data_IF_073629728030
#
_entry.id   IF_073629728030
#
_cell.length_a   1.000
_cell.length_b   1.000
_cell.length_c   1.000
_cell.angle_alpha   90.00
_cell.angle_beta   90.00
_cell.angle_gamma   90.00
#
_symmetry.space_group_name_H-M   'P 1'
#
loop_
_entity.id
_entity.type
_entity.pdbx_description
1 polymer ?
#
# COMPACT_ATOMS: atom_id res chain seq x y z
N UNK A 1 2.35 76.98 -50.18
CA UNK A 1 2.90 77.90 -50.94
C UNK A 1 4.41 77.65 -50.40
N UNK A 2 5.44 77.06 -51.05
CA UNK A 2 6.52 77.09 -50.64
C UNK A 2 6.79 75.34 -49.75
N UNK A 3 7.38 74.34 -49.74
CA UNK A 3 9.09 73.60 -50.28
C UNK A 3 10.13 73.58 -49.39
N UNK A 4 10.47 72.22 -48.99
CA UNK A 4 11.60 72.02 -48.68
C UNK A 4 11.96 73.03 -47.08
N UNK A 5 13.09 72.37 -46.56
CA UNK A 5 13.83 70.76 -46.55
C UNK A 5 13.83 70.34 -45.29
N UNK A 6 14.86 69.26 -45.14
CA UNK A 6 15.83 68.59 -45.61
C UNK A 6 15.83 66.84 -44.72
N UNK A 7 17.23 66.06 -44.96
CA UNK A 7 16.82 64.89 -44.18
C UNK A 7 18.38 64.79 -43.66
N UNK A 8 18.17 64.60 -42.07
CA UNK A 8 19.17 63.71 -41.18
C UNK A 8 19.21 62.27 -40.60
N UNK A 9 19.85 61.28 -41.40
CA UNK A 9 19.89 60.08 -40.95
C UNK A 9 20.56 59.78 -39.26
N UNK A 10 20.44 59.18 -38.89
CA UNK A 10 21.41 58.64 -37.34
C UNK A 10 20.36 57.17 -37.17
N UNK A 11 21.71 56.35 -37.04
CA UNK A 11 21.79 54.82 -37.07
C UNK A 11 22.31 53.98 -35.23
N UNK A 12 22.46 52.93 -34.97
CA UNK A 12 22.94 52.52 -33.63
C UNK A 12 21.90 52.81 -32.58
N UNK A 13 21.62 51.77 -32.14
CA UNK A 13 22.29 50.13 -31.60
C UNK A 13 21.41 49.50 -30.90
N UNK A 14 20.53 47.87 -31.07
CA UNK A 14 19.75 47.53 -30.23
C UNK A 14 20.70 46.31 -29.77
N UNK A 15 21.35 46.28 -28.70
CA UNK A 15 21.36 45.28 -28.71
C UNK A 15 20.34 44.25 -27.45
N UNK A 16 20.83 43.11 -27.71
CA UNK A 16 19.89 41.45 -27.73
C UNK A 16 20.92 41.13 -27.02
N UNK A 17 20.39 40.96 -25.50
CA UNK A 17 20.98 40.46 -23.81
C UNK A 17 20.31 39.33 -23.91
N UNK A 18 20.98 38.45 -24.43
CA UNK A 18 20.21 36.58 -24.52
C UNK A 18 20.54 35.82 -23.51
N UNK A 19 19.79 36.43 -22.27
CA UNK A 19 19.99 35.35 -21.02
C UNK A 19 19.47 33.73 -21.08
N UNK A 20 20.11 32.94 -21.57
CA UNK A 20 20.32 31.61 -21.55
C UNK A 20 19.71 31.07 -19.94
N UNK A 21 18.56 31.13 -19.91
CA UNK A 21 17.81 30.24 -18.55
C UNK A 21 18.00 28.80 -18.24
N UNK A 22 18.91 28.20 -18.17
CA UNK A 22 19.15 27.16 -17.90
C UNK A 22 18.22 26.59 -16.55
N UNK A 23 16.94 26.26 -17.12
CA UNK A 23 16.15 25.27 -16.15
C UNK A 23 16.60 24.44 -15.87
N UNK A 24 16.64 23.92 -14.73
CA UNK A 24 17.23 22.98 -14.05
C UNK A 24 15.63 22.40 -13.99
N UNK A 25 15.55 21.25 -14.43
CA UNK A 25 14.14 20.28 -14.78
C UNK A 25 13.79 19.75 -13.36
N UNK A 26 13.51 19.90 -12.28
CA UNK A 26 12.78 18.77 -11.22
C UNK A 26 11.85 18.34 -11.61
N UNK A 27 12.73 16.61 -11.88
CA UNK A 27 12.08 15.30 -12.30
C UNK A 27 11.17 14.76 -11.08
N UNK A 28 10.52 15.43 -10.25
CA UNK A 28 9.66 15.32 -9.32
C UNK A 28 8.42 14.50 -10.23
N UNK A 29 8.35 13.16 -10.16
CA UNK A 29 7.32 12.22 -10.75
C UNK A 29 5.94 12.29 -9.70
N UNK A 30 5.16 13.75 -10.09
CA UNK A 30 3.70 13.84 -9.98
C UNK A 30 3.14 12.50 -10.85
N UNK A 31 2.51 11.60 -10.12
CA UNK A 31 1.97 10.64 -11.20
C UNK A 31 0.48 11.36 -11.03
N UNK A 32 -0.27 11.36 -12.58
CA UNK A 32 -1.14 11.98 -12.81
C UNK A 32 -2.37 11.06 -11.30
N UNK A 33 -3.26 11.84 -11.03
CA UNK A 33 -4.20 11.23 -10.42
C UNK A 33 -4.88 10.83 -11.14
N UNK A 34 -5.59 9.91 -11.09
CA UNK A 34 -6.54 8.73 -12.16
C UNK A 34 -7.94 8.93 -11.30
N UNK A 35 -9.16 9.03 -12.46
CA UNK A 35 -10.79 8.73 -12.10
C UNK A 35 -10.36 6.82 -11.01
N UNK A 36 -11.04 7.48 -10.02
CA UNK A 36 -10.58 6.73 -8.46
C UNK A 36 -11.88 5.00 -8.97
N UNK A 37 -11.08 4.39 -9.40
CA UNK A 37 -12.00 2.92 -8.94
C UNK A 37 -11.80 2.74 -7.74
N UNK A 38 -12.81 2.58 -6.64
CA UNK A 38 -12.81 2.57 -5.83
C UNK A 38 -13.54 1.19 -5.20
N UNK A 39 -13.32 0.12 -4.45
CA UNK A 39 -13.65 -1.16 -3.99
C UNK A 39 -13.82 -1.21 -2.70
N UNK A 40 -14.98 -1.55 -1.99
CA UNK A 40 -15.20 -2.27 -0.80
C UNK A 40 -15.92 -3.34 -0.39
N UNK A 41 -14.98 -4.08 0.49
CA UNK A 41 -15.32 -5.31 0.75
C UNK A 41 -15.34 -5.52 2.75
N UNK A 42 -16.82 -5.72 2.87
CA UNK A 42 -16.93 -5.94 4.11
C UNK A 42 -17.27 -7.77 3.98
N UNK A 43 -16.60 -8.16 5.29
CA UNK A 43 -16.26 -9.71 4.76
C UNK A 43 -16.70 -10.32 6.44
N UNK A 44 -17.46 -11.26 5.89
CA UNK A 44 -18.19 -11.98 6.81
C UNK A 44 -19.81 -12.85 6.62
N UNK A 45 -20.77 -12.80 7.01
CA UNK A 45 -21.87 -13.13 6.53
C UNK A 45 -22.63 -12.06 8.22
N UNK A 46 -22.79 -11.57 8.80
CA UNK A 46 -23.59 -10.42 9.40
C UNK A 46 -24.15 -9.90 8.48
N UNK A 47 -24.27 -8.43 9.26
CA UNK A 47 -25.17 -7.45 8.01
C UNK A 47 -24.04 -6.15 7.62
N UNK A 48 -24.50 -6.17 5.99
CA UNK A 48 -23.37 -5.40 5.46
C UNK A 48 -23.35 -4.08 5.84
N UNK A 49 -22.63 -3.73 5.86
CA UNK A 49 -22.19 -1.75 6.06
C UNK A 49 -22.63 -1.58 4.64
N UNK A 50 -23.27 -0.04 5.20
CA UNK A 50 -23.61 0.81 3.61
C UNK A 50 -22.73 1.20 3.02
N UNK A 51 -22.77 1.13 1.63
CA UNK A 51 -21.64 1.39 0.27
C UNK A 51 -20.31 0.19 0.58
N UNK A 52 -20.94 -0.92 1.04
CA UNK A 52 -19.57 -2.23 1.08
C UNK A 52 -20.61 -3.14 0.20
N UNK A 53 -19.66 -4.03 -0.28
CA UNK A 53 -19.80 -4.82 -1.05
C UNK A 53 -19.75 -6.41 -0.06
N UNK A 54 -20.95 -7.20 0.25
CA UNK A 54 -20.35 -8.34 1.57
C UNK A 54 -19.94 -9.50 0.83
N UNK A 55 -18.96 -9.61 1.62
CA UNK A 55 -18.22 -11.01 0.98
C UNK A 55 -18.18 -12.15 2.47
N UNK A 56 -18.84 -13.38 1.77
CA UNK A 56 -18.70 -14.14 2.68
C UNK A 56 -17.81 -15.32 2.16
N UNK A 57 -16.92 -16.09 3.37
CA UNK A 57 -15.94 -17.13 3.26
C UNK A 57 -16.45 -18.55 2.23
N UNK A 58 -18.30 -18.22 1.78
CA UNK A 58 -18.55 -19.28 0.62
C UNK A 58 -18.72 -18.82 -0.30
N UNK A 59 -18.23 -17.48 -0.78
CA UNK A 59 -18.21 -16.37 -1.87
C UNK A 59 -16.85 -16.74 -2.71
N UNK A 60 -17.29 -17.73 -3.36
CA UNK A 60 -15.71 -18.42 -4.40
C UNK A 60 -15.46 -17.05 -5.06
N UNK A 61 -14.49 -17.07 -5.86
CA UNK A 61 -14.05 -16.40 -7.24
C UNK A 61 -14.53 -16.64 -8.41
N UNK A 62 -15.22 -15.76 -8.87
CA UNK A 62 -16.07 -16.03 -10.62
C UNK A 62 -15.88 -15.06 -11.02
N UNK A 63 -15.64 -14.81 -12.32
CA UNK A 63 -15.06 -13.70 -13.23
C UNK A 63 -16.47 -13.00 -14.00
N UNK A 64 -17.24 -13.41 -13.55
CA UNK A 64 -18.53 -12.77 -13.62
C UNK A 64 -18.92 -11.89 -11.89
N UNK A 65 -18.37 -12.13 -11.04
CA UNK A 65 -18.45 -11.24 -9.95
C UNK A 65 -17.42 -10.19 -10.40
N UNK A 66 -15.95 -10.54 -10.73
CA UNK A 66 -14.86 -10.01 -10.32
C UNK A 66 -14.61 -9.99 -9.30
N UNK A 67 -14.68 -10.94 -8.26
CA UNK A 67 -13.95 -10.79 -7.10
C UNK A 67 -14.58 -12.33 -6.13
N UNK A 68 -14.06 -12.91 -5.39
CA UNK A 68 -14.20 -14.00 -3.95
C UNK A 68 -12.76 -14.78 -4.11
N UNK A 69 -13.17 -15.56 -2.64
CA UNK A 69 -11.75 -16.59 -2.83
C UNK A 69 -11.34 -17.46 -3.36
N UNK A 70 -10.33 -18.02 -3.51
CA UNK A 70 -9.28 -18.76 -4.97
C UNK A 70 -10.03 -20.04 -4.14
N UNK A 71 -10.09 -20.39 -2.20
CA UNK A 71 -10.39 -21.96 -2.33
C UNK A 71 -11.35 -21.32 -1.06
N UNK A 72 -12.56 -21.00 -1.25
CA UNK A 72 -13.60 -21.05 -0.12
C UNK A 72 -13.64 -22.34 1.20
N UNK A 73 -13.00 -23.43 0.34
CA UNK A 73 -13.19 -24.62 1.66
C UNK A 73 -12.19 -24.34 2.84
N UNK A 74 -11.16 -23.38 2.66
CA UNK A 74 -10.04 -22.69 3.30
C UNK A 74 -11.07 -21.71 3.86
N UNK A 75 -11.70 -21.62 3.89
CA UNK A 75 -12.27 -19.79 4.73
C UNK A 75 -13.21 -20.23 5.45
N UNK A 76 -13.54 -19.06 6.54
CA UNK A 76 -14.63 -19.77 7.98
C UNK A 76 -15.40 -18.22 8.34
N UNK A 77 -16.20 -18.07 7.96
CA UNK A 77 -17.12 -16.96 8.49
C UNK A 77 -17.34 -16.93 10.44
N UNK A 78 -16.57 -15.45 10.79
CA UNK A 78 -16.36 -15.72 12.40
C UNK A 78 -17.25 -14.69 12.58
N UNK A 79 -17.32 -14.16 13.73
CA UNK A 79 -17.67 -13.17 14.75
C UNK A 79 -16.15 -12.35 15.09
N UNK A 80 -16.79 -10.90 14.94
CA UNK A 80 -15.14 -10.04 15.28
C UNK A 80 -16.07 -8.82 16.30
N UNK A 81 -14.91 -8.50 17.10
CA UNK A 81 -15.18 -7.83 18.84
C UNK A 81 -15.89 -6.04 18.56
N UNK A 82 -15.84 -5.96 17.31
CA UNK A 82 -16.22 -4.10 17.20
C UNK A 82 -17.66 -3.97 17.01
N UNK A 83 -17.40 -2.53 15.74
CA UNK A 83 -18.72 -2.46 15.09
C UNK A 83 -18.93 -2.33 14.07
N UNK A 84 -20.09 -1.88 12.84
CA UNK A 84 -19.82 -1.94 11.66
C UNK A 84 -19.74 -2.71 11.04
N UNK A 85 -18.66 -3.06 10.36
CA UNK A 85 -17.37 -3.84 9.55
C UNK A 85 -16.66 -4.40 10.26
N UNK A 86 -16.68 -3.89 11.16
CA UNK A 86 -15.58 -4.96 12.28
C UNK A 86 -16.10 -5.65 13.32
N UNK A 87 -17.57 -5.88 13.07
CA UNK A 87 -18.31 -6.71 13.75
C UNK A 87 -18.85 -8.12 13.74
N UNK A 88 -18.36 -8.78 12.62
CA UNK A 88 -17.87 -10.23 11.78
C UNK A 88 -16.71 -9.38 11.11
N UNK A 89 -16.04 -10.98 10.47
CA UNK A 89 -15.06 -11.34 9.47
C UNK A 89 -15.07 -12.92 8.87
N UNK A 90 -13.96 -12.77 7.47
CA UNK A 90 -13.97 -14.07 7.41
C UNK A 90 -12.49 -14.17 8.02
N UNK A 91 -11.90 -15.53 8.21
CA UNK A 91 -10.61 -16.32 8.92
C UNK A 91 -10.16 -17.51 8.08
N UNK A 92 -8.75 -17.03 7.68
CA UNK A 92 -8.21 -17.55 6.51
C UNK A 92 -7.45 -19.13 7.59
N UNK A 93 -7.92 -20.41 6.76
CA UNK A 93 -7.16 -21.46 7.41
C UNK A 93 -6.47 -21.83 7.12
N UNK A 94 -5.88 -22.12 5.88
CA UNK A 94 -4.74 -22.14 4.97
C UNK A 94 -4.12 -20.30 4.50
N UNK A 95 -2.62 -20.76 5.31
CA UNK A 95 -1.93 -19.47 4.71
C UNK A 95 -0.82 -19.40 4.65
N UNK A 96 0.05 -18.62 4.29
CA UNK A 96 1.76 -18.63 4.45
C UNK A 96 1.76 -17.45 2.91
N UNK A 97 2.73 -16.78 2.62
CA UNK A 97 2.59 -15.93 1.19
C UNK A 97 2.55 -16.24 0.41
N UNK A 98 3.35 -18.10 -0.44
CA UNK A 98 2.89 -18.29 -1.30
C UNK A 98 1.49 -19.34 -1.34
N UNK A 99 0.32 -19.69 -0.29
CA UNK A 99 -0.40 -19.61 -0.48
C UNK A 99 -1.55 -19.45 -1.47
N UNK A 100 -2.21 -20.47 -1.97
CA UNK A 100 -3.58 -20.31 -3.16
C UNK A 100 -4.96 -19.67 -2.37
N UNK A 101 -4.96 -19.81 -1.24
CA UNK A 101 -6.13 -18.92 -0.13
C UNK A 101 -6.12 -17.61 -0.13
N UNK A 102 -6.58 -17.22 -1.24
CA UNK A 102 -6.55 -15.57 -1.28
C UNK A 102 -8.02 -15.12 -1.45
N UNK A 103 -7.87 -13.88 -1.34
CA UNK A 103 -9.48 -13.43 -1.72
C UNK A 103 -8.78 -12.41 -3.19
N UNK A 104 -9.31 -12.60 -3.98
CA UNK A 104 -9.05 -12.35 -5.44
C UNK A 104 -10.33 -11.24 -5.62
N UNK A 105 -9.89 -10.14 -6.00
CA UNK A 105 -10.49 -9.11 -6.96
C UNK A 105 -10.00 -8.41 -8.23
N UNK A 106 -10.57 -8.40 -9.43
CA UNK A 106 -10.78 -7.81 -10.76
C UNK A 106 -10.22 -6.75 -10.52
N UNK A 107 -9.20 -6.16 -10.90
CA UNK A 107 -9.04 -4.92 -10.89
C UNK A 107 -8.44 -4.02 -12.22
N UNK A 108 -8.36 -2.97 -13.23
CA UNK A 108 -7.24 -2.27 -13.73
C UNK A 108 -6.27 -1.97 -13.89
N UNK A 109 -5.33 -2.66 -14.48
CA UNK A 109 -3.55 -2.12 -14.24
C UNK A 109 -3.86 -0.73 -13.74
N UNK A 110 -2.55 -0.95 -12.92
CA UNK A 110 -3.03 0.68 -12.55
C UNK A 110 -1.57 0.53 -11.10
N UNK A 111 -1.55 1.76 -9.88
CA UNK A 111 -1.44 1.57 -8.74
C UNK A 111 -2.34 1.90 -7.64
N UNK A 112 -2.51 0.83 -6.69
CA UNK A 112 -3.29 0.66 -5.55
C UNK A 112 -2.94 1.50 -4.55
N UNK A 113 -4.08 1.69 -3.44
CA UNK A 113 -4.15 2.01 -2.20
C UNK A 113 -4.79 0.56 -1.62
N UNK A 114 -4.36 0.19 -0.71
CA UNK A 114 -5.21 -1.02 -0.36
C UNK A 114 -5.09 -0.45 1.39
N UNK A 115 -6.38 -0.31 2.01
CA UNK A 115 -6.44 -0.01 3.41
C UNK A 115 -7.51 -1.68 3.55
N UNK A 116 -6.43 -2.53 4.79
CA UNK A 116 -7.01 -3.27 5.44
C UNK A 116 -7.61 -3.17 7.04
N UNK A 117 -8.57 -4.05 7.66
CA UNK A 117 -9.33 -4.03 8.68
C UNK A 117 -9.85 -5.56 9.29
N UNK A 118 -8.01 -5.55 10.15
CA UNK A 118 -8.69 -7.33 10.75
C UNK A 118 -10.01 -6.90 11.43
N UNK A 119 -10.24 -8.67 11.73
CA UNK A 119 -11.44 -9.17 12.77
C UNK A 119 -10.61 -9.57 13.82
N UNK A 120 -11.16 -10.49 14.87
CA UNK A 120 -10.15 -10.57 16.17
C UNK A 120 -8.97 -11.45 15.62
N UNK A 121 -7.66 -10.67 15.89
CA UNK A 121 -6.69 -10.90 15.73
C UNK A 121 -5.45 -10.50 16.58
N UNK A 122 -4.53 -11.72 17.04
CA UNK A 122 -3.50 -11.67 18.52
C UNK A 122 -2.66 -10.67 17.96
N UNK A 123 -1.89 -11.61 16.36
CA UNK A 123 -0.94 -11.33 16.02
C UNK A 123 -0.84 -11.38 14.27
N UNK A 124 -1.29 -11.04 13.24
CA UNK A 124 -0.70 -11.31 11.59
C UNK A 124 -0.36 -10.27 10.54
N UNK A 125 0.08 -10.83 9.61
CA UNK A 125 0.77 -10.36 8.52
C UNK A 125 -0.33 -10.31 7.30
N UNK A 126 -0.51 -8.85 6.88
CA UNK A 126 -0.47 -9.30 5.68
C UNK A 126 -0.01 -9.47 4.24
N UNK A 127 -0.19 -10.49 3.36
CA UNK A 127 0.34 -10.93 2.02
C UNK A 127 -0.14 -10.85 0.87
N UNK A 128 0.45 -10.04 -0.33
CA UNK A 128 -0.39 -9.95 -1.54
C UNK A 128 0.82 -10.13 -2.47
N UNK A 129 0.63 -10.65 -3.46
CA UNK A 129 1.20 -10.61 -4.53
C UNK A 129 2.35 -11.65 -4.51
N UNK A 130 2.51 -12.94 -3.82
CA UNK A 130 3.05 -13.89 -3.62
C UNK A 130 3.60 -13.09 -2.36
N UNK A 131 3.84 -12.37 -1.74
CA UNK A 131 4.72 -11.39 -0.43
C UNK A 131 4.47 -11.07 0.32
N UNK A 132 4.63 -10.82 1.56
CA UNK A 132 4.56 -9.72 2.78
C UNK A 132 4.16 -8.14 2.25
N UNK A 133 3.26 -7.79 3.17
CA UNK A 133 2.51 -6.01 2.76
C UNK A 133 2.59 -5.38 3.88
N UNK A 134 2.28 -6.46 4.51
CA UNK A 134 2.38 -5.40 6.13
C UNK A 134 2.32 -6.65 7.84
N UNK A 135 3.47 -6.09 8.31
CA UNK A 135 4.40 -7.25 9.32
C UNK A 135 3.41 -6.82 10.82
N UNK A 136 2.87 -8.09 11.20
CA UNK A 136 2.77 -8.18 12.93
C UNK A 136 1.80 -7.12 13.37
N UNK A 137 0.42 -6.84 12.58
CA UNK A 137 -0.47 -6.31 13.01
C UNK A 137 -1.56 -6.62 14.17
N UNK A 138 -1.03 -5.95 15.39
CA UNK A 138 -1.75 -6.49 16.65
C UNK A 138 -3.22 -5.96 16.99
N UNK A 139 -3.86 -7.15 17.43
CA UNK A 139 -5.74 -6.56 18.10
C UNK A 139 -6.38 -6.78 17.07
N UNK A 140 -7.69 -6.64 17.75
CA UNK A 140 -8.80 -6.68 16.97
C UNK A 140 -9.19 -5.80 16.02
N UNK A 141 -9.67 -5.09 15.10
CA UNK A 141 -9.88 -4.03 14.25
C UNK A 141 -8.60 -3.43 14.15
N UNK A 142 -7.64 -4.64 14.07
CA UNK A 142 -6.42 -3.63 13.64
C UNK A 142 -6.24 -3.60 11.75
N UNK A 143 -5.75 -1.49 12.26
CA UNK A 143 -6.06 -1.18 10.37
C UNK A 143 -5.01 -0.36 10.25
N UNK A 144 -4.49 -0.80 9.03
CA UNK A 144 -3.32 -0.19 8.22
C UNK A 144 -3.35 -0.63 6.79
N UNK A 145 -2.67 0.07 6.00
CA UNK A 145 -2.62 0.80 4.38
C UNK A 145 -1.32 0.59 3.82
N UNK A 146 -1.12 -0.14 2.74
CA UNK A 146 -0.10 -0.22 1.72
C UNK A 146 -0.52 0.10 0.29
N UNK A 147 0.67 0.74 -0.28
CA UNK A 147 0.39 0.91 -1.84
C UNK A 147 1.06 -0.59 -2.73
N UNK A 148 0.31 -0.78 -4.02
CA UNK A 148 0.59 -1.93 -4.61
C UNK A 148 0.26 -1.88 -6.15
N UNK A 149 1.00 -2.22 -6.63
CA UNK A 149 1.01 -2.18 -8.22
C UNK A 149 0.63 -3.67 -9.04
N UNK A 150 -0.96 -3.55 -9.58
CA UNK A 150 -1.31 -4.27 -10.14
C UNK A 150 -0.82 -4.83 -11.49
N UNK A 151 -0.47 -5.40 -12.25
CA UNK A 151 -0.06 -5.46 -13.51
C UNK A 151 -0.61 -6.64 -14.16
N UNK A 152 -1.50 -7.27 -13.79
CA UNK A 152 -2.23 -8.83 -14.32
C UNK A 152 -3.51 -8.91 -14.76
N UNK A 153 -4.07 -7.67 -14.44
CA UNK A 153 -5.58 -7.36 -14.22
C UNK A 153 -6.27 -7.96 -12.64
N UNK A 154 -5.51 -8.62 -11.46
CA UNK A 154 -5.94 -9.09 -10.53
C UNK A 154 -5.13 -8.54 -8.87
N UNK A 155 -5.99 -8.40 -8.47
CA UNK A 155 -5.26 -8.48 -7.06
C UNK A 155 -5.66 -10.06 -6.10
N UNK A 156 -4.41 -10.38 -5.45
CA UNK A 156 -4.36 -11.48 -4.89
C UNK A 156 -3.86 -11.81 -3.34
N UNK A 157 -4.95 -11.65 -2.16
CA UNK A 157 -4.37 -10.98 -1.21
C UNK A 157 -4.84 -11.98 0.36
N UNK A 158 -3.88 -12.31 1.17
CA UNK A 158 -4.53 -12.91 2.02
C UNK A 158 -3.75 -12.30 3.81
N UNK A 159 -4.78 -12.84 5.14
CA UNK A 159 -3.97 -12.51 6.29
C UNK A 159 -3.40 -13.74 6.36
N UNK A 160 -1.89 -13.54 6.70
CA UNK A 160 -1.29 -14.88 7.06
C UNK A 160 -0.56 -14.50 8.30
N UNK A 161 0.53 -15.22 8.56
CA UNK A 161 0.93 -15.79 10.11
C UNK A 161 2.02 -14.41 10.35
N UNK A 162 1.85 -14.00 11.60
CA UNK A 162 2.08 -13.56 12.38
C UNK A 162 2.65 -13.81 13.97
N UNK A 163 1.70 -14.30 14.89
CA UNK A 163 2.08 -15.60 15.49
C UNK A 163 1.02 -16.96 15.35
N UNK A 164 1.72 -18.28 15.25
CA UNK A 164 1.60 -19.31 15.12
C UNK A 164 0.44 -19.64 16.42
N UNK A 165 -0.55 -20.66 16.10
CA UNK A 165 -1.80 -20.90 16.53
C UNK A 165 -2.64 -19.99 17.05
N UNK A 166 -2.49 -19.05 16.12
CA UNK A 166 -3.91 -17.94 16.39
C UNK A 166 -4.55 -17.92 15.15
N UNK A 167 -5.67 -16.77 15.65
CA UNK A 167 -6.81 -16.89 14.37
C UNK A 167 -5.98 -15.21 13.25
N UNK A 168 -6.05 -16.18 11.87
CA UNK A 168 -5.90 -15.09 11.16
C UNK A 168 -7.20 -14.02 10.05
N UNK A 169 -7.69 -12.90 10.46
CA UNK A 169 -8.82 -12.76 9.93
C UNK A 169 -8.98 -11.18 9.49
N UNK A 170 -9.66 -11.02 8.55
CA UNK A 170 -10.05 -10.28 7.53
C UNK A 170 -11.60 -9.51 7.35
N UNK A 171 -11.77 -8.30 8.14
CA UNK A 171 -13.47 -7.44 8.44
C UNK A 171 -13.34 -6.67 7.23
N UNK A 172 -12.39 -5.92 6.40
CA UNK A 172 -12.80 -5.22 5.64
C UNK A 172 -11.74 -4.86 5.11
N UNK A 173 -11.58 -4.63 3.41
CA UNK A 173 -11.00 -4.06 2.44
C UNK A 173 -11.45 -2.74 2.00
N UNK A 174 -10.57 -2.17 1.91
CA UNK A 174 -11.07 -0.52 1.16
C UNK A 174 -9.84 -0.29 -0.12
N UNK A 175 -9.65 -0.47 -1.06
CA UNK A 175 -8.96 -0.83 -2.58
C UNK A 175 -9.15 0.46 -3.29
N UNK A 176 -8.14 1.72 -3.41
CA UNK A 176 -8.76 2.87 -3.76
C UNK A 176 -7.55 2.97 -5.03
N UNK A 177 -7.43 3.08 -6.26
CA UNK A 177 -6.70 3.30 -7.06
C UNK A 177 -6.56 4.61 -7.29
N UNK A 178 -4.72 4.86 -7.41
CA UNK A 178 -4.27 6.12 -7.21
C UNK A 178 -3.64 6.79 -8.91
N UNK A 179 -3.32 6.05 -9.38
CA UNK A 179 -2.91 6.28 -11.05
C UNK A 179 -2.87 4.59 -11.97
N UNK A 180 -3.21 4.88 -13.14
CA UNK A 180 -3.05 3.95 -14.21
C UNK A 180 -1.48 3.24 -14.33
N UNK A 181 -0.85 4.00 -14.06
CA UNK A 181 0.82 3.79 -14.27
C UNK A 181 1.05 2.64 -12.91
N UNK A 182 1.62 1.06 -13.68
CA UNK A 182 1.71 -0.03 -12.65
C UNK A 182 3.11 0.12 -11.61
N UNK A 183 3.40 1.15 -11.07
CA UNK A 183 4.75 1.83 -10.80
C UNK A 183 4.43 1.84 -9.05
N UNK A 184 5.32 1.79 -8.71
CA UNK A 184 4.99 1.96 -6.84
C UNK A 184 5.68 3.21 -6.94
N UNK A 185 5.28 4.35 -5.76
CA UNK A 185 5.89 5.35 -5.80
C UNK A 185 7.25 5.46 -5.33
N UNK A 186 8.25 6.38 -5.08
CA UNK A 186 9.07 5.82 -4.63
C UNK A 186 8.68 6.18 -2.65
N UNK A 187 10.04 4.92 -2.27
CA UNK A 187 9.71 4.45 -1.22
C UNK A 187 10.96 4.11 -0.09
N UNK A 188 10.42 4.56 1.13
CA UNK A 188 11.76 3.74 1.58
C UNK A 188 11.24 2.96 2.74
N UNK A 189 11.99 1.72 2.33
CA UNK A 189 11.83 0.34 2.70
C UNK A 189 12.64 0.33 4.33
N UNK A 190 12.18 0.17 5.14
CA UNK A 190 12.38 -0.44 6.70
C UNK A 190 12.67 -1.84 6.99
N UNK A 191 13.99 -2.03 7.73
CA UNK A 191 14.08 -3.51 8.15
C UNK A 191 15.24 -3.49 9.48
N UNK A 192 14.28 -4.46 10.30
CA UNK A 192 15.17 -4.78 11.78
C UNK A 192 14.03 -5.36 12.68
N UNK A 193 14.17 -5.21 14.43
CA UNK A 193 13.73 -5.59 15.04
C UNK A 193 12.78 -4.84 15.57
N UNK A 194 13.13 -5.36 17.12
CA UNK A 194 11.36 -4.52 18.13
C UNK A 194 11.48 -2.79 17.91
N UNK A 195 13.20 -2.52 17.98
CA UNK A 195 13.64 -1.03 18.13
C UNK A 195 12.85 -0.09 17.11
N UNK A 196 12.99 -1.13 15.51
CA UNK A 196 12.54 -0.68 14.69
C UNK A 196 10.84 -0.94 14.09
N UNK A 197 10.30 -2.00 14.72
CA UNK A 197 8.93 -2.31 13.84
C UNK A 197 7.44 -1.72 14.01
N UNK A 198 6.80 -1.57 14.01
CA UNK A 198 5.33 -0.89 13.93
C UNK A 198 4.85 -1.43 15.29
N UNK A 199 4.13 -1.21 15.69
CA UNK A 199 2.98 -1.57 17.03
C UNK A 199 1.75 -0.79 16.82
N UNK A 200 0.76 -1.95 16.94
CA UNK A 200 -0.66 -1.26 16.75
C UNK A 200 -1.38 -0.87 17.70
N UNK A 201 -2.36 -0.14 17.63
CA UNK A 201 -2.43 0.88 16.53
C UNK A 201 -1.32 1.94 16.33
N UNK A 202 -1.13 2.40 15.53
CA UNK A 202 0.33 2.61 15.16
C UNK A 202 0.35 4.62 15.39
N UNK A 203 -0.75 4.81 16.12
CA UNK A 203 -0.64 6.14 16.25
C UNK A 203 -1.10 6.68 17.74
N UNK A 204 -1.39 5.40 18.46
CA UNK A 204 -1.66 5.18 20.03
C UNK A 204 -1.01 4.39 21.01
N UNK A 205 -0.26 3.57 20.19
CA UNK A 205 0.48 2.69 20.64
C UNK A 205 1.61 2.91 21.91
N UNK A 206 1.55 2.44 23.27
CA UNK A 206 2.41 3.16 23.76
C UNK A 206 3.90 2.85 24.06
N UNK A 207 4.17 1.42 23.11
CA UNK A 207 4.99 0.86 22.68
C UNK A 207 5.32 1.29 20.95
N UNK A 208 6.74 1.66 20.56
CA UNK A 208 7.06 1.67 18.94
C UNK A 208 7.98 1.81 18.86
N UNK A 209 8.71 1.14 17.83
CA UNK A 209 10.09 1.49 17.18
C UNK A 209 10.14 2.36 16.30
N UNK A 210 11.72 2.54 15.94
CA UNK A 210 11.79 4.35 15.51
C UNK A 210 11.18 4.20 13.95
N UNK A 211 11.17 3.05 13.73
CA UNK A 211 10.68 3.15 12.12
C UNK A 211 9.23 3.30 11.83
N UNK A 212 8.33 3.44 12.71
CA UNK A 212 6.98 3.73 13.01
C UNK A 212 6.90 5.10 12.60
N UNK A 213 8.30 5.84 13.68
CA UNK A 213 7.78 7.51 13.92
C UNK A 213 8.85 8.01 12.50
N UNK A 214 9.63 7.59 11.76
CA UNK A 214 10.20 7.73 11.00
C UNK A 214 9.26 8.68 9.89
N UNK A 215 8.13 8.35 9.39
CA UNK A 215 6.91 8.96 8.58
C UNK A 215 7.06 10.58 8.81
N UNK A 216 7.08 10.99 10.16
CA UNK A 216 6.64 12.71 10.73
C UNK A 216 8.12 13.00 10.02
N UNK A 217 9.16 12.97 10.06
CA UNK A 217 10.52 13.12 10.04
C UNK A 217 11.12 12.90 8.19
N UNK A 218 10.09 12.41 7.35
CA UNK A 218 9.93 12.40 5.77
C UNK A 218 9.23 13.59 5.34
N UNK A 219 9.31 14.19 4.08
CA UNK A 219 8.08 14.63 3.10
C UNK A 219 7.40 13.59 2.22
N UNK A 220 6.44 13.00 2.91
CA UNK A 220 5.34 12.33 2.76
C UNK A 220 4.69 12.27 1.17
N UNK A 221 5.07 13.42 0.71
CA UNK A 221 4.69 14.10 -0.84
C UNK A 221 5.66 13.34 -1.49
N UNK A 222 6.68 13.39 -1.26
CA UNK A 222 8.20 12.32 -1.84
C UNK A 222 8.30 11.25 -1.73
N UNK A 223 8.02 10.92 -0.66
CA UNK A 223 8.50 9.08 0.08
C UNK A 223 7.15 8.46 0.55
N UNK A 224 6.43 7.57 -0.27
CA UNK A 224 6.35 6.33 1.16
C UNK A 224 7.04 6.00 2.41
N UNK A 225 6.54 5.52 3.08
CA UNK A 225 7.83 4.70 4.32
C UNK A 225 6.98 3.00 3.77
N UNK A 226 7.38 2.05 4.19
CA UNK A 226 7.09 0.63 4.40
C UNK A 226 7.85 0.02 5.24
N UNK A 227 7.64 -0.11 6.95
CA UNK A 227 8.14 -0.52 7.47
C UNK A 227 8.31 -2.18 7.52
N UNK A 228 9.17 -2.63 7.05
CA UNK A 228 8.99 -4.59 7.30
C UNK A 228 9.90 -5.06 8.18
N UNK A 229 10.48 -4.16 9.91
CA UNK A 229 10.83 -4.54 10.74
C UNK A 229 10.01 -5.43 11.52
N UNK A 230 10.18 -6.44 12.36
CA UNK A 230 9.49 -7.33 13.30
C UNK A 230 10.36 -7.31 14.39
N UNK A 231 9.50 -7.81 15.30
CA UNK A 231 10.10 -7.71 16.96
C UNK A 231 10.84 -9.29 17.11
N UNK A 232 11.91 -9.10 17.31
CA UNK A 232 12.83 -10.27 17.67
C UNK A 232 13.36 -10.70 17.08
N UNK A 233 13.78 -10.56 15.52
CA UNK A 233 14.35 -10.64 14.10
C UNK A 233 15.89 -10.15 13.95
N UNK A 234 16.56 -11.44 13.43
CA UNK A 234 17.88 -10.85 12.99
C UNK A 234 18.21 -11.36 11.70
N UNK A 235 19.57 -10.71 11.08
CA UNK A 235 19.66 -10.55 10.03
C UNK A 235 19.67 -11.65 9.01
N UNK A 236 19.67 -13.10 9.33
CA UNK A 236 19.11 -13.88 8.86
C UNK A 236 18.22 -14.50 8.55
N UNK A 237 17.03 -14.34 9.61
CA UNK A 237 15.53 -14.67 9.88
C UNK A 237 15.23 -13.72 8.59
N UNK A 238 15.27 -12.84 8.70
CA UNK A 238 15.17 -11.06 7.80
C UNK A 238 15.18 -11.46 6.34
N UNK A 239 16.23 -12.06 5.59
CA UNK A 239 16.94 -12.24 4.66
C UNK A 239 16.06 -13.84 4.03
N UNK A 240 15.92 -14.88 4.76
CA UNK A 240 15.34 -16.45 4.37
C UNK A 240 14.12 -16.33 4.65
N UNK A 241 13.64 -15.62 5.95
CA UNK A 241 11.96 -15.87 6.33
C UNK A 241 11.05 -14.77 5.29
N UNK A 242 11.45 -14.78 4.08
CA UNK A 242 10.49 -13.79 3.22
C UNK A 242 10.10 -12.11 3.19
N UNK A 243 11.15 -11.25 4.60
CA UNK A 243 10.59 -10.12 4.42
C UNK A 243 12.04 -9.44 3.81
N UNK A 244 13.00 -9.79 2.92
CA UNK A 244 13.79 -9.14 2.21
C UNK A 244 13.27 -9.73 1.09
N UNK A 245 12.51 -10.58 0.71
CA UNK A 245 12.24 -10.86 -0.50
C UNK A 245 10.36 -10.31 -0.92
N UNK A 246 9.90 -9.43 0.44
CA UNK A 246 8.66 -8.52 -0.16
C UNK A 246 9.82 -6.95 -0.83
N UNK A 247 10.99 -7.05 -0.14
CA UNK A 247 11.09 -5.71 -0.50
C UNK A 247 11.89 -5.76 -1.81
N UNK A 248 12.43 -7.05 -2.07
CA UNK A 248 12.91 -7.29 -3.47
C UNK A 248 12.03 -7.72 -4.68
N UNK A 249 10.45 -7.76 -4.32
CA UNK A 249 9.88 -7.50 -5.46
C UNK A 249 9.16 -6.04 -5.92
N UNK A 250 9.75 -5.31 -4.70
CA UNK A 250 9.35 -3.64 -5.16
C UNK A 250 10.05 -2.80 -5.47
N UNK A 251 11.45 -2.87 -4.63
CA UNK A 251 12.43 -1.80 -4.57
C UNK A 251 12.85 -1.32 -5.81
N UNK A 252 13.08 -0.32 -6.47
CA UNK A 252 13.43 0.42 -7.61
C UNK A 252 14.41 1.94 -7.61
N UNK A 253 15.63 1.99 -8.42
CA UNK A 253 16.38 3.26 -8.53
C UNK A 253 15.37 4.35 -7.86
N UNK A 254 16.23 5.02 -6.82
CA UNK A 254 15.64 5.76 -6.45
C UNK A 254 14.88 5.46 -4.99
N UNK A 255 14.24 4.32 -4.66
CA UNK A 255 13.95 3.86 -3.70
C UNK A 255 15.07 3.59 -2.48
N UNK A 256 14.66 3.77 -1.20
CA UNK A 256 15.99 3.87 -0.32
C UNK A 256 15.80 2.42 0.75
N UNK A 257 16.61 1.39 1.23
CA UNK A 257 16.07 0.86 2.29
C UNK A 257 17.13 1.04 3.21
N UNK A 258 16.53 0.89 4.49
CA UNK A 258 17.11 1.48 5.35
C UNK A 258 17.05 0.23 6.34
N UNK A 259 18.57 -0.33 7.25
CA UNK A 259 18.47 -1.85 7.86
C UNK A 259 19.41 -1.41 9.21
N UNK A 260 18.33 -2.52 10.16
CA UNK A 260 19.33 -1.92 11.80
C UNK A 260 19.16 -3.39 12.26
N UNK A 261 20.23 -4.23 12.51
CA UNK A 261 20.33 -5.61 13.84
C UNK A 261 20.95 -5.70 14.93
#
# INVERSE_FOLDING_TARGET
>A
MKWSTAVKLLFCLVLFASTIGVSLGSSGGQVAEAAADNYRFDFGSGSVESGYTGVSAGDGYTTTKGYGFNTPANMRNVSASGSGVMSDAVQFLTFGTKSTNTFNVDLSNGLYEVKVVLGNTARASVAAEGVYQIINMTGNGATDQFQIPVTDGQLNLLVTEGKTGTAFTLSALEIRKLSNQTVTNRTIYIGGDSTVCNYYPLGSSVQGGWGQLFPSYVNNATFQVRNMASSGQFARGFRDDGQMEAILKYIKPGDYFILQF
#
